data_IF_657888729174
#
_entry.id   IF_657888729174
#
_cell.length_a   1.000
_cell.length_b   1.000
_cell.length_c   1.000
_cell.angle_alpha   90.00
_cell.angle_beta   90.00
_cell.angle_gamma   90.00
#
_symmetry.space_group_name_H-M   'P 1'
#
loop_
_entity.id
_entity.type
_entity.pdbx_description
1 polymer ?
#
# COMPACT_ATOMS: atom_id res chain seq x y z
N UNK A 1 41.71 -52.44 52.22
CA UNK A 1 40.99 -53.33 51.73
C UNK A 1 40.58 -53.45 50.39
N UNK A 2 41.02 -54.15 49.38
CA UNK A 2 40.75 -55.22 48.73
C UNK A 2 39.40 -54.97 48.31
N UNK A 3 39.05 -55.08 46.49
CA UNK A 3 39.78 -55.91 45.76
C UNK A 3 38.90 -56.18 44.49
N UNK A 4 39.14 -56.55 43.30
CA UNK A 4 38.33 -57.37 42.16
C UNK A 4 37.69 -56.61 41.68
N UNK A 5 38.09 -55.86 40.19
CA UNK A 5 38.54 -56.95 39.37
C UNK A 5 36.81 -57.83 38.35
N UNK A 6 36.93 -56.98 37.23
CA UNK A 6 37.17 -57.90 35.65
C UNK A 6 36.92 -57.29 34.58
N UNK A 7 37.83 -57.59 33.32
CA UNK A 7 37.79 -57.45 32.44
C UNK A 7 36.64 -57.98 31.39
N UNK A 8 36.18 -57.38 30.69
CA UNK A 8 35.89 -58.45 29.30
C UNK A 8 36.26 -56.64 27.90
N UNK A 9 36.96 -57.95 27.45
CA UNK A 9 37.36 -57.58 25.90
C UNK A 9 36.21 -57.63 24.82
N UNK A 10 36.41 -56.44 23.81
CA UNK A 10 35.60 -56.30 22.94
C UNK A 10 35.74 -55.82 21.75
N UNK A 11 35.82 -56.21 21.11
CA UNK A 11 36.50 -56.21 19.25
C UNK A 11 36.58 -55.49 19.08
N UNK A 12 37.70 -54.64 18.40
CA UNK A 12 37.91 -53.51 17.70
C UNK A 12 37.16 -54.30 16.13
N UNK A 13 36.79 -53.34 15.44
CA UNK A 13 36.57 -53.56 13.39
C UNK A 13 37.14 -52.68 13.09
N UNK A 14 38.51 -52.75 13.25
CA UNK A 14 39.50 -51.18 12.61
C UNK A 14 38.56 -51.39 11.25
N UNK A 15 37.83 -50.85 10.23
CA UNK A 15 37.89 -50.82 8.90
C UNK A 15 38.63 -49.05 8.87
N UNK A 16 40.03 -49.11 8.66
CA UNK A 16 40.76 -48.44 7.75
C UNK A 16 40.57 -47.94 6.61
N UNK A 17 39.52 -46.38 6.30
CA UNK A 17 40.09 -45.96 5.16
C UNK A 17 41.52 -45.93 4.76
N UNK A 18 41.43 -46.01 3.55
CA UNK A 18 43.27 -45.69 2.88
C UNK A 18 43.41 -44.37 2.98
N UNK A 19 44.61 -43.73 3.63
CA UNK A 19 44.69 -42.25 2.88
C UNK A 19 45.15 -41.95 1.66
N UNK A 20 44.49 -41.05 0.99
CA UNK A 20 44.98 -40.30 -0.24
C UNK A 20 44.65 -39.36 0.10
N UNK A 21 45.49 -39.07 1.06
CA UNK A 21 45.62 -36.82 0.86
C UNK A 21 47.16 -36.59 0.79
N UNK A 22 47.88 -36.62 -0.54
CA UNK A 22 48.73 -36.13 -0.73
C UNK A 22 49.04 -35.74 -2.76
N UNK A 23 47.81 -34.50 -2.44
CA UNK A 23 47.83 -33.82 -4.20
C UNK A 23 47.62 -32.84 -3.95
N UNK A 24 48.71 -31.47 -4.27
CA UNK A 24 48.21 -30.49 -3.85
C UNK A 24 47.37 -30.25 -5.48
N UNK A 25 45.90 -30.02 -5.05
CA UNK A 25 45.13 -29.32 -6.57
C UNK A 25 44.38 -28.20 -6.74
N UNK A 26 44.43 -27.51 -7.48
CA UNK A 26 43.87 -26.21 -7.45
C UNK A 26 42.91 -26.15 -6.74
N UNK A 27 42.05 -24.19 -6.48
CA UNK A 27 41.11 -24.17 -5.62
C UNK A 27 40.11 -24.47 -6.52
N UNK A 28 39.63 -24.73 -8.22
CA UNK A 28 38.64 -24.26 -8.90
C UNK A 28 37.68 -26.26 -9.22
N UNK A 29 37.92 -27.30 -8.76
CA UNK A 29 37.79 -28.53 -8.74
C UNK A 29 37.53 -28.59 -6.99
N UNK A 30 36.18 -28.53 -6.60
CA UNK A 30 35.77 -28.70 -5.66
C UNK A 30 34.87 -30.27 -6.28
N UNK A 31 35.80 -31.26 -6.08
CA UNK A 31 35.83 -32.49 -6.33
C UNK A 31 34.72 -33.47 -6.41
N UNK A 32 33.98 -33.13 -7.25
CA UNK A 32 32.83 -34.93 -7.38
C UNK A 32 33.17 -35.94 -6.70
N UNK A 33 34.41 -36.43 -6.18
CA UNK A 33 34.78 -37.45 -5.83
C UNK A 33 34.63 -37.11 -3.66
N UNK A 34 34.84 -35.60 -3.28
CA UNK A 34 33.82 -35.69 -2.13
C UNK A 34 32.58 -35.50 -1.74
N UNK A 35 31.80 -35.44 -3.02
CA UNK A 35 30.31 -35.86 -3.17
C UNK A 35 30.22 -36.75 -2.64
N UNK A 36 30.71 -37.46 -4.17
CA UNK A 36 30.57 -39.32 -3.78
C UNK A 36 30.90 -39.73 -2.41
N UNK A 37 31.88 -39.47 -1.68
CA UNK A 37 32.63 -39.75 -0.48
C UNK A 37 31.00 -39.38 0.85
N UNK A 38 30.37 -38.27 0.59
CA UNK A 38 29.60 -38.20 1.31
C UNK A 38 28.29 -38.82 1.00
N UNK A 39 28.28 -38.91 0.34
CA UNK A 39 26.61 -39.88 -0.52
C UNK A 39 27.19 -41.34 -0.14
N UNK A 40 28.05 -41.89 -0.38
CA UNK A 40 28.63 -43.75 0.41
C UNK A 40 27.56 -43.68 1.59
N UNK A 41 28.01 -43.35 2.36
CA UNK A 41 27.45 -42.97 4.18
C UNK A 41 26.14 -42.88 3.95
N UNK A 42 25.01 -42.52 3.28
CA UNK A 42 23.58 -41.88 3.31
C UNK A 42 22.63 -43.40 2.97
N UNK A 43 21.80 -43.97 4.17
CA UNK A 43 20.81 -44.75 4.15
C UNK A 43 20.07 -44.18 2.64
N UNK A 44 19.69 -44.93 2.14
CA UNK A 44 19.14 -45.01 0.85
C UNK A 44 17.75 -43.67 1.36
N UNK A 45 17.18 -44.08 2.18
CA UNK A 45 16.29 -42.78 3.68
C UNK A 45 16.67 -41.61 3.19
N UNK A 46 17.82 -41.32 3.78
CA UNK A 46 18.32 -39.82 3.78
C UNK A 46 18.80 -39.12 2.24
N UNK A 47 18.96 -40.11 1.44
CA UNK A 47 19.57 -39.75 -0.11
C UNK A 47 17.86 -39.15 -0.31
N UNK A 48 16.63 -40.25 -0.67
CA UNK A 48 15.62 -39.78 -1.08
C UNK A 48 15.35 -38.77 -0.59
N UNK A 49 15.50 -38.60 1.08
CA UNK A 49 14.96 -37.01 1.15
C UNK A 49 15.90 -35.84 0.91
N UNK A 50 16.91 -35.96 0.89
CA UNK A 50 18.06 -35.49 0.26
C UNK A 50 17.27 -35.00 -1.00
N UNK A 51 17.46 -35.57 -1.78
CA UNK A 51 17.16 -35.66 -3.71
C UNK A 51 15.81 -35.00 -4.15
N UNK A 52 14.74 -35.52 -3.49
CA UNK A 52 13.58 -35.78 -3.74
C UNK A 52 12.91 -34.35 -2.28
N UNK A 53 12.82 -34.38 -0.98
CA UNK A 53 11.90 -33.34 -0.72
C UNK A 53 12.56 -32.16 -0.08
N UNK A 54 13.66 -32.35 0.29
CA UNK A 54 14.27 -31.02 -0.04
C UNK A 54 14.41 -29.76 -1.53
N UNK A 55 14.80 -30.54 -2.69
CA UNK A 55 14.48 -29.88 -4.02
C UNK A 55 12.79 -29.76 -3.64
N UNK A 56 12.05 -29.92 -3.58
CA UNK A 56 10.28 -30.18 -3.60
C UNK A 56 10.18 -28.86 -2.08
N UNK A 57 10.53 -28.79 -1.04
CA UNK A 57 10.99 -28.18 -0.34
C UNK A 57 11.20 -26.72 -0.58
N UNK A 58 12.35 -26.36 -1.28
CA UNK A 58 12.77 -25.52 -1.67
C UNK A 58 11.69 -24.87 -3.02
N UNK A 59 11.35 -25.39 -3.86
CA UNK A 59 10.29 -25.36 -4.96
C UNK A 59 8.95 -24.56 -4.10
N UNK A 60 8.29 -25.26 -3.00
CA UNK A 60 7.54 -24.89 -2.35
C UNK A 60 7.82 -23.56 -2.29
N UNK A 61 8.46 -23.32 -1.21
CA UNK A 61 8.82 -21.90 -0.32
C UNK A 61 9.08 -20.86 -1.27
N UNK A 62 9.63 -21.42 -2.91
CA UNK A 62 10.11 -20.01 -4.06
C UNK A 62 8.48 -19.92 -4.22
N UNK A 63 7.49 -20.35 -4.64
CA UNK A 63 6.11 -20.35 -5.01
C UNK A 63 5.50 -20.17 -4.31
N UNK A 64 5.30 -20.84 -2.67
CA UNK A 64 4.28 -20.52 -2.09
C UNK A 64 4.82 -19.32 -0.87
N UNK A 65 5.75 -19.51 -0.47
CA UNK A 65 6.47 -18.87 0.75
C UNK A 65 6.13 -17.29 1.56
N UNK A 66 5.54 -17.09 0.40
CA UNK A 66 4.60 -14.97 0.52
C UNK A 66 3.50 -15.96 1.32
N UNK A 67 2.41 -17.01 0.70
CA UNK A 67 1.59 -17.02 1.57
C UNK A 67 1.75 -17.81 2.69
N UNK A 68 2.77 -18.47 2.97
CA UNK A 68 2.97 -18.90 4.55
C UNK A 68 3.46 -18.48 5.20
N UNK A 69 4.30 -16.88 4.61
CA UNK A 69 4.79 -15.76 5.66
C UNK A 69 3.68 -15.03 6.49
N UNK A 70 2.79 -14.63 5.21
CA UNK A 70 1.68 -13.66 5.86
C UNK A 70 0.34 -14.81 6.39
N UNK A 71 0.40 -16.26 6.00
CA UNK A 71 -0.50 -16.85 7.01
C UNK A 71 -0.26 -17.03 8.52
N UNK A 72 1.38 -17.26 8.78
CA UNK A 72 2.45 -17.50 9.76
C UNK A 72 2.25 -15.75 10.38
N UNK A 73 2.17 -14.88 9.78
CA UNK A 73 2.08 -13.53 10.80
C UNK A 73 1.83 -13.43 11.96
N UNK A 74 0.83 -13.95 12.47
CA UNK A 74 0.86 -14.03 13.51
C UNK A 74 1.20 -14.63 14.93
N UNK A 75 2.06 -15.14 14.58
CA UNK A 75 3.19 -15.97 15.49
C UNK A 75 4.20 -15.19 15.97
N UNK A 76 4.65 -14.05 14.90
CA UNK A 76 5.45 -13.41 15.62
C UNK A 76 5.17 -11.71 15.54
N UNK A 77 3.81 -11.24 14.84
CA UNK A 77 3.72 -9.89 14.76
C UNK A 77 2.38 -9.75 14.97
N UNK A 78 2.40 -8.38 16.24
CA UNK A 78 1.34 -8.44 17.49
C UNK A 78 0.28 -7.05 16.57
N UNK A 79 -0.50 -7.25 16.34
CA UNK A 79 -1.58 -5.59 16.48
C UNK A 79 -0.68 -4.87 16.41
N UNK A 80 -0.74 -3.85 15.78
CA UNK A 80 -0.35 -2.56 16.29
C UNK A 80 -1.72 -1.61 17.61
N UNK A 81 -1.32 -0.86 18.13
CA UNK A 81 -2.21 -0.25 19.21
C UNK A 81 -3.42 0.26 18.61
N UNK A 82 -4.41 -0.06 18.81
CA UNK A 82 -5.58 1.04 18.47
C UNK A 82 -5.49 2.26 18.44
N UNK A 83 -6.65 2.87 17.13
CA UNK A 83 -6.60 4.05 17.22
C UNK A 83 -7.87 4.36 18.62
N UNK A 84 -7.88 5.82 18.74
CA UNK A 84 -8.61 6.47 19.37
C UNK A 84 -9.62 7.10 18.66
N UNK A 85 -10.64 6.08 18.39
CA UNK A 85 -11.69 6.57 17.11
C UNK A 85 -12.59 7.79 17.71
N UNK A 86 -13.06 8.79 16.68
CA UNK A 86 -13.94 10.18 16.95
C UNK A 86 -14.90 9.46 16.16
N UNK A 87 -16.25 9.81 16.34
CA UNK A 87 -17.43 9.61 15.99
C UNK A 87 -17.89 10.64 15.21
N UNK A 88 -17.79 10.44 14.02
CA UNK A 88 -18.06 11.55 12.84
C UNK A 88 -19.74 11.70 12.96
N UNK A 89 -20.53 13.27 13.01
CA UNK A 89 -21.42 13.61 13.09
C UNK A 89 -21.75 14.42 11.90
N UNK A 90 -22.23 14.61 11.05
CA UNK A 90 -22.87 15.57 10.29
C UNK A 90 -24.27 15.12 9.78
N UNK A 91 -24.81 16.21 9.54
CA UNK A 91 -26.23 16.58 8.81
C UNK A 91 -26.48 18.42 8.15
N UNK A 92 -26.50 17.79 6.70
CA UNK A 92 -26.89 19.57 6.12
C UNK A 92 -27.84 20.09 6.72
N UNK A 93 -28.85 20.09 7.54
CA UNK A 93 -29.44 20.89 8.00
C UNK A 93 -29.49 21.56 9.19
N UNK A 94 -28.24 20.77 10.18
CA UNK A 94 -27.87 21.21 11.72
C UNK A 94 -26.85 22.26 11.14
N UNK A 95 -26.85 23.07 12.14
CA UNK A 95 -25.77 24.36 12.42
C UNK A 95 -24.65 23.76 12.72
N UNK A 96 -23.44 24.39 11.87
CA UNK A 96 -22.56 23.91 11.77
C UNK A 96 -21.55 24.51 13.43
N UNK A 97 -22.15 24.95 14.29
CA UNK A 97 -21.78 25.18 15.59
C UNK A 97 -22.33 23.63 16.33
N UNK A 98 -23.80 23.23 16.17
CA UNK A 98 -23.96 22.13 16.80
C UNK A 98 -23.24 20.98 16.70
N UNK A 99 -23.23 21.01 15.43
CA UNK A 99 -22.41 19.72 14.49
C UNK A 99 -20.90 19.39 15.74
N UNK A 100 -19.91 20.79 15.65
CA UNK A 100 -18.67 21.26 15.91
C UNK A 100 -18.78 20.45 17.68
N UNK A 101 -20.13 20.99 18.59
CA UNK A 101 -19.79 20.73 20.01
C UNK A 101 -20.50 18.88 20.40
N UNK A 102 -21.31 18.61 19.29
CA UNK A 102 -21.54 17.17 19.09
C UNK A 102 -20.16 16.35 19.49
N UNK A 103 -18.95 16.88 18.96
CA UNK A 103 -17.16 16.44 18.62
C UNK A 103 -16.97 16.56 19.79
N UNK A 104 -17.54 17.69 20.81
CA UNK A 104 -16.78 18.28 21.91
C UNK A 104 -15.66 19.60 21.69
N UNK A 105 -15.78 19.66 20.30
CA UNK A 105 -15.08 21.03 19.43
C UNK A 105 -15.83 22.21 19.65
N UNK A 106 -15.17 23.76 19.89
CA UNK A 106 -15.44 24.91 19.54
C UNK A 106 -16.36 25.15 18.01
N UNK A 107 -16.65 26.12 17.78
CA UNK A 107 -17.16 26.55 16.42
C UNK A 107 -15.52 28.39 16.20
N UNK A 108 -15.20 28.34 14.89
CA UNK A 108 -14.96 28.84 14.21
C UNK A 108 -15.32 30.46 14.01
N UNK A 109 -15.04 31.46 14.07
CA UNK A 109 -15.42 32.68 13.60
C UNK A 109 -15.32 32.98 11.98
N UNK A 110 -14.07 32.20 11.79
CA UNK A 110 -13.80 32.11 10.28
C UNK A 110 -12.83 30.66 10.06
N UNK A 111 -13.45 30.32 9.06
CA UNK A 111 -12.87 28.79 8.40
C UNK A 111 -11.70 29.07 8.50
N UNK A 112 -10.63 27.44 8.77
CA UNK A 112 -9.68 27.83 8.45
C UNK A 112 -9.43 27.50 6.63
N UNK A 113 -8.45 27.97 5.73
CA UNK A 113 -7.88 27.49 4.67
C UNK A 113 -7.37 26.25 4.59
N UNK A 114 -7.58 25.36 3.39
CA UNK A 114 -7.40 24.27 3.18
C UNK A 114 -5.92 23.99 2.09
N UNK A 115 -5.20 23.23 2.31
CA UNK A 115 -4.31 22.63 0.85
C UNK A 115 -4.62 21.15 0.99
N UNK A 116 -5.06 20.44 -0.05
CA UNK A 116 -4.66 19.36 -0.63
C UNK A 116 -3.55 19.66 -1.57
N UNK A 117 -2.69 18.28 -0.69
CA UNK A 117 -1.07 17.97 -1.53
C UNK A 117 -1.30 16.50 -1.72
N UNK A 118 -1.38 16.27 -3.02
CA UNK A 118 -0.89 15.25 -3.48
C UNK A 118 0.46 15.13 -4.22
N UNK A 119 1.37 13.97 -4.30
CA UNK A 119 1.92 13.28 -5.23
C UNK A 119 1.24 12.53 -6.21
N UNK A 120 1.56 13.01 -7.57
CA UNK A 120 0.71 12.52 -9.04
C UNK A 120 1.51 11.42 -9.68
N UNK A 121 0.93 10.22 -10.14
CA UNK A 121 1.46 9.44 -11.12
C UNK A 121 0.91 9.40 -12.19
N UNK A 122 -0.47 8.71 -12.29
CA UNK A 122 -1.41 8.03 -13.48
C UNK A 122 -2.68 8.00 -13.31
N UNK A 123 -3.45 8.96 -12.05
CA UNK A 123 -4.88 8.61 -11.37
C UNK A 123 -5.61 9.36 -11.91
N UNK A 124 -5.42 10.21 -12.92
CA UNK A 124 -6.14 10.84 -13.79
C UNK A 124 -7.53 11.23 -13.62
N UNK A 125 -8.39 10.18 -13.81
CA UNK A 125 -9.83 10.33 -13.32
C UNK A 125 -10.27 10.29 -11.78
N UNK A 126 -9.49 9.24 -10.74
CA UNK A 126 -9.42 9.39 -9.03
C UNK A 126 -9.11 11.49 -9.03
N UNK A 127 -7.81 11.57 -9.55
CA UNK A 127 -7.76 13.03 -9.12
C UNK A 127 -8.96 14.10 -9.49
N UNK A 128 -9.42 14.03 -10.66
CA UNK A 128 -10.93 14.54 -11.04
C UNK A 128 -11.61 14.45 -10.13
N UNK A 129 -12.23 12.88 -9.83
CA UNK A 129 -13.24 12.71 -9.02
C UNK A 129 -12.94 13.67 -7.27
N UNK A 130 -11.89 13.31 -7.05
CA UNK A 130 -10.91 14.25 -5.65
C UNK A 130 -11.25 15.39 -5.65
N UNK A 131 -10.76 16.34 -6.32
CA UNK A 131 -11.05 17.26 -6.69
C UNK A 131 -11.93 17.96 -6.96
N UNK A 132 -12.91 17.31 -7.77
CA UNK A 132 -14.11 17.82 -7.94
C UNK A 132 -15.52 17.89 -6.87
N UNK A 133 -15.24 16.63 -5.88
CA UNK A 133 -15.35 16.17 -4.42
C UNK A 133 -15.24 17.48 -3.52
N UNK A 134 -13.98 18.05 -3.40
CA UNK A 134 -13.26 18.86 -2.53
C UNK A 134 -13.48 20.20 -2.59
N UNK A 135 -13.69 20.28 -4.28
CA UNK A 135 -13.80 21.39 -4.93
C UNK A 135 -13.95 23.32 -4.01
N UNK A 136 -15.07 23.22 -3.20
CA UNK A 136 -15.87 24.36 -2.62
C UNK A 136 -15.36 24.60 -1.07
N UNK A 137 -14.18 23.61 -0.72
CA UNK A 137 -13.67 23.72 0.64
C UNK A 137 -12.48 24.16 0.41
N UNK A 138 -11.72 23.51 -0.08
CA UNK A 138 -10.18 23.15 -0.70
C UNK A 138 -9.82 25.20 -0.99
N UNK A 139 -8.63 25.45 -0.64
CA UNK A 139 -8.29 27.14 -0.54
C UNK A 139 -7.32 26.95 -1.48
N UNK A 140 -6.40 26.07 -1.58
CA UNK A 140 -5.21 25.80 -2.80
C UNK A 140 -5.18 24.14 -2.74
N UNK A 141 -5.12 23.80 -4.02
CA UNK A 141 -4.55 22.67 -4.43
C UNK A 141 -3.21 22.62 -4.61
N UNK A 142 -2.36 21.68 -4.66
CA UNK A 142 -1.24 21.23 -4.48
C UNK A 142 -0.11 20.20 -5.31
N UNK A 143 -0.04 20.00 -5.99
CA UNK A 143 0.08 18.89 -7.10
C UNK A 143 1.90 18.89 -7.43
N UNK A 144 2.35 17.98 -7.08
CA UNK A 144 3.99 17.55 -7.31
C UNK A 144 3.72 16.21 -8.57
N UNK A 145 4.26 16.25 -9.37
CA UNK A 145 4.40 15.20 -10.26
C UNK A 145 6.45 15.13 -10.68
N UNK A 146 6.69 13.81 -11.04
CA UNK A 146 8.00 13.27 -11.19
C UNK A 146 7.97 12.93 -12.49
N UNK A 147 9.16 12.69 -13.47
CA UNK A 147 9.73 12.52 -15.09
C UNK A 147 10.00 10.80 -14.32
N UNK A 148 9.68 9.87 -12.81
CA UNK A 148 10.18 8.77 -13.00
C UNK A 148 9.34 8.32 -12.24
N UNK A 149 9.02 7.12 -11.85
CA UNK A 149 8.23 6.21 -10.99
C UNK A 149 9.24 6.06 -9.49
N UNK A 150 8.47 5.61 -8.69
CA UNK A 150 9.25 4.97 -7.40
C UNK A 150 9.91 3.68 -7.98
N UNK A 151 9.97 3.09 -9.02
CA UNK A 151 10.83 2.31 -9.39
C UNK A 151 12.04 2.85 -10.06
N UNK A 152 12.19 4.45 -10.75
CA UNK A 152 13.32 4.50 -11.73
C UNK A 152 13.15 4.34 -12.86
N UNK A 153 11.80 3.83 -13.04
CA UNK A 153 11.12 3.66 -14.31
C UNK A 153 10.55 5.02 -15.10
N UNK A 154 10.96 5.86 -16.23
CA UNK A 154 10.84 6.85 -16.73
C UNK A 154 9.14 7.27 -17.27
N UNK A 155 8.97 8.04 -16.86
CA UNK A 155 7.17 8.17 -17.37
C UNK A 155 7.12 9.89 -17.59
N UNK A 156 5.87 9.68 -18.87
CA UNK A 156 5.63 11.17 -18.87
C UNK A 156 4.50 11.92 -17.47
N UNK A 157 4.65 13.19 -17.83
CA UNK A 157 4.02 14.27 -16.87
C UNK A 157 2.64 14.15 -17.51
N UNK A 158 1.76 13.15 -16.91
CA UNK A 158 0.24 12.54 -17.24
C UNK A 158 -0.63 13.64 -16.54
N UNK A 159 0.05 14.62 -15.48
CA UNK A 159 -1.00 16.17 -14.99
C UNK A 159 -0.38 16.80 -16.47
N UNK A 160 0.52 17.61 -16.77
CA UNK A 160 0.70 18.48 -17.50
C UNK A 160 -0.38 18.03 -18.93
N UNK A 161 -0.04 16.83 -19.52
CA UNK A 161 -0.62 16.55 -20.76
C UNK A 161 -2.41 16.68 -20.42
N UNK A 162 -2.76 16.05 -19.21
CA UNK A 162 -4.53 16.01 -19.21
C UNK A 162 -4.51 17.76 -18.14
N UNK A 163 -3.98 18.53 -18.35
CA UNK A 163 -4.50 19.84 -17.92
C UNK A 163 -5.42 20.68 -17.83
N UNK A 164 -5.92 20.28 -19.38
CA UNK A 164 -7.64 21.16 -19.86
C UNK A 164 -8.80 20.18 -18.72
N UNK A 165 -8.27 19.54 -18.65
CA UNK A 165 -9.37 18.77 -17.94
C UNK A 165 -9.91 19.44 -16.71
N UNK A 166 -8.64 19.87 -16.13
CA UNK A 166 -8.47 20.73 -14.64
C UNK A 166 -8.48 22.00 -14.77
N UNK A 167 -9.08 23.07 -15.80
CA UNK A 167 -8.81 24.39 -15.82
C UNK A 167 -9.67 25.04 -14.67
N UNK A 168 -10.89 24.13 -13.82
CA UNK A 168 -11.86 24.57 -13.05
C UNK A 168 -10.76 24.81 -11.71
N UNK A 169 -9.52 24.54 -11.27
CA UNK A 169 -8.82 24.91 -10.10
C UNK A 169 -7.82 25.61 -10.79
N UNK A 170 -7.27 26.44 -12.25
CA UNK A 170 -6.44 26.74 -12.55
C UNK A 170 -5.87 28.05 -11.28
N UNK A 171 -6.91 29.01 -11.14
CA UNK A 171 -6.96 29.98 -9.95
C UNK A 171 -6.11 29.44 -8.61
N UNK A 172 -6.42 28.48 -8.30
CA UNK A 172 -5.85 27.96 -6.76
C UNK A 172 -5.36 26.69 -6.92
N UNK A 173 -4.33 26.22 -8.07
CA UNK A 173 -3.15 25.51 -8.31
C UNK A 173 -2.15 26.00 -8.02
N UNK A 174 -1.32 24.91 -7.15
CA UNK A 174 0.41 25.27 -7.03
C UNK A 174 0.69 23.68 -7.92
N UNK A 175 1.36 23.73 -8.83
CA UNK A 175 1.66 22.60 -9.65
C UNK A 175 3.47 23.03 -9.56
N UNK A 176 3.56 21.76 -8.75
CA UNK A 176 5.30 21.35 -9.49
C UNK A 176 5.61 20.40 -10.06
N UNK A 177 7.40 20.22 -10.79
CA UNK A 177 7.79 19.22 -10.93
C UNK A 177 9.35 18.77 -10.39
N UNK A 178 9.42 17.72 -10.41
CA UNK A 178 10.93 17.62 -9.87
C UNK A 178 11.15 16.01 -10.82
N UNK A 179 12.63 16.01 -11.27
CA UNK A 179 13.42 15.40 -11.87
C UNK A 179 13.28 13.89 -10.53
N UNK A 180 13.19 12.55 -10.99
CA UNK A 180 13.76 11.65 -10.41
C UNK A 180 15.23 11.27 -10.26
N UNK A 181 15.14 10.59 -9.15
CA UNK A 181 16.64 10.28 -8.71
C UNK A 181 17.77 8.93 -9.89
N UNK A 182 17.05 8.86 -10.56
CA UNK A 182 17.25 7.91 -11.89
C UNK A 182 17.93 6.67 -10.75
N UNK A 183 17.79 6.49 -9.90
CA UNK A 183 18.83 4.78 -9.25
C UNK A 183 18.27 3.67 -9.50
N UNK A 184 18.26 3.16 -10.67
CA UNK A 184 18.14 1.28 -10.72
C UNK A 184 18.33 0.54 -9.29
N UNK A 185 17.16 -0.13 -8.87
CA UNK A 185 17.37 -1.19 -7.99
C UNK A 185 17.05 -0.80 -6.89
N UNK A 186 17.47 1.01 -6.71
CA UNK A 186 17.55 1.55 -5.05
C UNK A 186 16.15 0.68 -4.33
N UNK A 187 15.57 1.04 -3.41
CA UNK A 187 14.46 0.76 -2.56
C UNK A 187 13.68 1.87 -2.96
N UNK A 188 12.55 1.65 -4.04
CA UNK A 188 11.31 2.83 -4.40
C UNK A 188 10.74 3.43 -3.16
N UNK A 189 10.90 2.94 -1.32
CA UNK A 189 10.28 3.83 -0.96
C UNK A 189 11.34 5.26 -0.26
N UNK A 190 12.65 5.01 -1.07
CA UNK A 190 14.12 6.18 -0.88
C UNK A 190 13.01 7.35 -2.16
N UNK A 191 13.10 6.89 -3.61
CA UNK A 191 12.32 7.87 -4.46
C UNK A 191 10.57 8.42 -3.96
N UNK A 192 10.15 7.29 -3.20
CA UNK A 192 8.92 7.89 -2.95
C UNK A 192 9.12 9.26 -1.65
N UNK A 193 10.01 9.00 -0.65
CA UNK A 193 10.45 9.59 0.26
C UNK A 193 10.90 11.06 -0.44
N UNK A 194 11.80 10.98 -1.45
CA UNK A 194 12.30 12.09 -1.91
C UNK A 194 11.09 13.02 -2.45
N UNK A 195 10.45 12.53 -3.51
CA UNK A 195 9.02 13.18 -3.87
C UNK A 195 8.67 14.25 -2.87
N UNK A 196 7.89 13.41 -1.57
CA UNK A 196 7.23 13.33 -0.31
C UNK A 196 7.94 15.10 -0.06
N UNK A 197 9.58 15.22 0.10
CA UNK A 197 9.85 16.13 0.46
C UNK A 197 10.45 17.05 -0.61
N UNK A 198 10.02 16.99 -1.50
CA UNK A 198 9.63 17.77 -2.59
C UNK A 198 8.71 18.41 -2.55
N UNK A 199 7.18 18.02 -2.47
CA UNK A 199 6.29 18.32 -2.19
C UNK A 199 5.89 19.11 -0.89
N UNK A 200 6.49 18.77 0.00
CA UNK A 200 6.59 19.37 1.51
C UNK A 200 7.27 20.97 0.91
N UNK A 201 8.51 21.09 -0.05
CA UNK A 201 8.81 22.41 -0.13
C UNK A 201 7.70 23.39 -0.87
N UNK A 202 6.97 22.63 -2.04
CA UNK A 202 6.09 22.79 -3.21
C UNK A 202 5.06 23.83 -1.96
N UNK A 203 4.91 22.95 -1.25
CA UNK A 203 3.41 23.54 0.40
C UNK A 203 4.16 25.07 0.35
N UNK A 204 4.94 25.12 1.00
CA UNK A 204 5.51 26.44 1.39
C UNK A 204 5.80 27.50 0.05
N UNK A 205 6.28 27.35 -0.85
CA UNK A 205 5.94 27.81 -2.20
C UNK A 205 4.98 28.63 -2.51
N UNK A 206 3.54 27.19 -1.82
CA UNK A 206 2.19 27.50 -1.97
C UNK A 206 1.79 28.33 -1.03
N UNK A 207 2.23 28.87 0.18
CA UNK A 207 1.58 29.86 0.50
C UNK A 207 1.52 29.28 2.03
N UNK A 208 1.82 28.07 2.26
CA UNK A 208 0.90 27.41 3.51
C UNK A 208 1.35 28.32 4.84
N UNK A 209 0.31 28.43 6.22
CA UNK A 209 0.93 29.11 7.18
C UNK A 209 0.25 28.67 8.20
N UNK A 210 0.89 28.77 9.62
CA UNK A 210 0.29 27.94 10.52
C UNK A 210 -1.20 27.62 11.06
N UNK A 211 -1.91 27.41 11.30
CA UNK A 211 -3.45 26.80 11.73
C UNK A 211 -3.70 26.41 10.67
N UNK A 212 -3.48 26.23 9.36
CA UNK A 212 -4.33 26.12 7.98
C UNK A 212 -4.22 24.37 8.23
N UNK A 213 -5.07 23.59 7.16
CA UNK A 213 -5.37 22.61 7.20
C UNK A 213 -4.74 22.12 6.37
N UNK A 214 -3.78 20.72 5.90
CA UNK A 214 -3.06 20.27 5.22
C UNK A 214 -3.88 18.88 5.52
N UNK A 215 -4.52 18.16 3.85
CA UNK A 215 -5.04 16.92 3.65
C UNK A 215 -3.08 16.16 3.12
N UNK A 216 -2.93 15.57 4.04
CA UNK A 216 -1.86 14.10 3.38
C UNK A 216 -2.36 13.08 3.45
N UNK A 217 -2.54 12.74 1.92
CA UNK A 217 -3.25 11.54 1.42
C UNK A 217 -2.67 11.11 0.18
N UNK A 218 -2.60 9.61 -0.28
CA UNK A 218 -2.48 9.44 -1.95
C UNK A 218 -3.74 9.82 -2.93
N UNK A 219 -3.34 10.19 -4.33
CA UNK A 219 -4.50 10.48 -4.76
C UNK A 219 -6.05 10.05 -5.19
N UNK A 220 -6.24 8.57 -4.66
CA UNK A 220 -6.99 7.68 -4.55
C UNK A 220 -7.79 7.08 -3.07
N UNK A 221 -6.91 8.43 -2.21
CA UNK A 221 -7.60 8.17 -0.72
C UNK A 221 -8.29 9.72 -0.73
N UNK A 222 -9.80 9.76 -0.73
CA UNK A 222 -10.36 10.73 -1.01
C UNK A 222 -11.07 11.19 0.47
N UNK A 223 -11.08 12.51 0.85
CA UNK A 223 -11.98 12.80 1.97
C UNK A 223 -13.18 12.96 1.52
N UNK A 224 -14.25 12.52 2.23
CA UNK A 224 -15.83 13.67 2.25
C UNK A 224 -15.62 14.95 2.03
N UNK A 225 -16.32 15.38 1.07
CA UNK A 225 -16.48 16.98 1.74
C UNK A 225 -16.89 17.56 2.44
N UNK A 226 -17.86 16.85 3.43
CA UNK A 226 -18.63 16.69 5.17
C UNK A 226 -17.66 16.63 6.07
N UNK A 227 -16.13 16.28 5.50
CA UNK A 227 -15.02 15.70 6.54
C UNK A 227 -14.25 16.99 6.45
N UNK A 228 -14.26 17.56 5.66
CA UNK A 228 -13.18 18.85 5.04
C UNK A 228 -14.08 20.26 5.65
N UNK A 229 -15.71 20.37 5.42
CA UNK A 229 -16.43 21.41 5.54
C UNK A 229 -16.53 21.36 7.47
N UNK A 230 -16.50 19.68 7.80
CA UNK A 230 -16.44 20.20 9.53
C UNK A 230 -15.25 20.50 10.17
N UNK A 231 -13.98 19.95 9.54
CA UNK A 231 -12.57 20.37 10.00
C UNK A 231 -12.33 21.30 10.02
N UNK A 232 -12.26 22.22 8.98
CA UNK A 232 -12.41 23.94 8.36
C UNK A 232 -12.91 24.94 9.70
N UNK A 233 -14.23 24.59 10.18
CA UNK A 233 -14.88 25.50 11.18
C UNK A 233 -14.52 25.13 12.55
N UNK A 234 -14.53 23.76 12.63
CA UNK A 234 -14.26 23.30 14.29
C UNK A 234 -12.84 23.37 14.59
N UNK A 235 -12.73 24.30 16.01
CA UNK A 235 -11.73 24.37 17.02
C UNK A 235 -11.52 23.61 17.56
N UNK A 236 -10.36 23.35 18.42
CA UNK A 236 -9.81 22.34 19.47
C UNK A 236 -9.37 20.84 18.94
N UNK A 237 -9.48 20.89 17.45
CA UNK A 237 -9.55 19.10 16.91
C UNK A 237 -8.29 19.03 17.00
N UNK A 238 -7.48 17.45 17.11
CA UNK A 238 -6.49 16.70 16.82
C UNK A 238 -5.72 17.76 16.21
N UNK A 239 -4.00 18.14 16.43
CA UNK A 239 -3.29 18.44 15.47
C UNK A 239 -2.82 17.72 14.22
N UNK A 240 -2.88 16.39 14.37
CA UNK A 240 -3.14 15.60 13.29
C UNK A 240 -4.62 14.41 13.89
N UNK A 241 -4.86 14.20 12.32
CA UNK A 241 -6.45 13.50 12.71
C UNK A 241 -6.19 12.40 10.90
N UNK A 242 -5.87 11.04 11.86
CA UNK A 242 -6.14 10.02 10.77
C UNK A 242 -7.80 10.21 10.14
N UNK A 243 -7.94 9.97 8.84
CA UNK A 243 -9.29 9.41 8.23
C UNK A 243 -9.44 8.54 8.26
N UNK A 244 -10.59 7.63 8.78
CA UNK A 244 -10.56 6.43 8.22
C UNK A 244 -12.12 6.21 7.30
N UNK A 245 -11.25 5.98 6.17
CA UNK A 245 -11.62 5.97 5.08
C UNK A 245 -12.36 4.26 4.39
N UNK A 246 -13.29 4.29 4.01
CA UNK A 246 -14.25 3.18 3.27
C UNK A 246 -12.90 2.65 2.21
N UNK A 247 -12.69 1.65 2.14
CA UNK A 247 -11.61 0.77 1.46
C UNK A 247 -12.61 0.42 0.76
N UNK A 248 -11.93 0.32 -0.90
CA UNK A 248 -12.39 -0.08 -2.33
C UNK A 248 -10.82 -0.96 -3.62
N UNK A 249 -11.53 -1.70 -4.04
CA UNK A 249 -10.71 -2.05 -4.38
C UNK A 249 -11.10 -2.52 -6.40
N UNK A 250 -10.41 -1.71 -6.92
CA UNK A 250 -10.81 -1.90 -8.40
C UNK A 250 -11.66 -0.55 -9.02
N UNK A 251 -13.35 -0.67 -8.03
CA UNK A 251 -14.38 0.12 -8.18
C UNK A 251 -14.60 0.05 -7.12
N UNK A 252 -15.88 0.87 -7.06
CA UNK A 252 -16.52 1.03 -5.80
C UNK A 252 -17.83 0.12 -5.85
N UNK A 253 -17.95 -1.06 -5.88
CA UNK A 253 -18.17 -2.57 -6.07
C UNK A 253 -17.77 -3.71 -5.25
N UNK A 254 -16.26 -2.82 -5.03
CA UNK A 254 -15.60 -4.12 -4.35
C UNK A 254 -15.09 -3.32 -3.02
N UNK A 255 -15.89 -3.46 -2.42
CA UNK A 255 -15.73 -3.18 -0.52
C UNK A 255 -15.13 -3.82 0.31
N UNK A 256 -13.48 -3.87 0.59
CA UNK A 256 -12.58 -4.37 1.42
C UNK A 256 -13.23 -4.30 3.04
N UNK A 257 -13.54 -5.15 3.76
CA UNK A 257 -13.57 -5.18 5.37
C UNK A 257 -13.04 -3.82 5.84
N UNK A 258 -11.92 -3.97 5.59
CA UNK A 258 -10.95 -3.06 6.41
C UNK A 258 -11.09 -1.54 5.88
N UNK A 259 -10.95 -0.32 6.65
CA UNK A 259 -10.97 0.58 6.33
C UNK A 259 -9.31 1.22 6.16
N UNK A 260 -9.00 2.23 4.97
CA UNK A 260 -7.76 2.89 5.19
C UNK A 260 -8.13 3.69 6.18
N UNK A 261 -6.82 4.10 6.70
CA UNK A 261 -6.30 5.14 7.56
C UNK A 261 -4.99 6.19 7.62
N UNK A 262 -4.37 6.04 6.01
CA UNK A 262 -3.36 6.51 6.62
C UNK A 262 -3.27 7.60 5.80
N UNK A 263 -4.77 8.59 5.04
CA UNK A 263 -4.99 9.62 4.63
C UNK A 263 -4.95 10.47 6.42
N UNK A 264 -4.55 11.52 6.22
CA UNK A 264 -4.64 12.51 7.51
C UNK A 264 -4.81 13.80 6.83
N UNK A 265 -5.26 14.93 8.21
CA UNK A 265 -5.63 15.97 7.87
C UNK A 265 -4.69 17.06 9.39
N UNK A 266 -3.86 17.34 8.87
CA UNK A 266 -3.33 18.34 9.64
C UNK A 266 -2.99 19.60 10.31
N UNK A 267 -3.31 19.97 11.35
CA UNK A 267 -3.45 21.34 11.72
C UNK A 267 -1.86 21.80 11.22
N UNK A 268 -1.58 22.59 10.13
CA UNK A 268 0.03 23.18 9.90
C UNK A 268 0.34 23.71 10.52
N UNK A 269 1.57 23.15 10.89
CA UNK A 269 2.54 24.05 12.35
C UNK A 269 4.07 24.55 11.44
N UNK A 270 4.32 25.60 11.10
CA UNK A 270 6.24 25.53 10.50
C UNK A 270 7.17 24.96 10.92
N UNK A 271 7.82 24.29 10.30
CA UNK A 271 8.96 23.84 11.05
C UNK A 271 8.66 22.45 11.40
N UNK A 272 7.68 22.08 11.83
CA UNK A 272 7.16 20.75 12.58
C UNK A 272 6.52 19.95 11.73
N UNK A 273 5.40 20.22 11.17
CA UNK A 273 4.42 19.32 10.34
C UNK A 273 5.68 19.29 8.76
N UNK A 274 5.91 17.85 8.54
CA UNK A 274 6.39 17.22 7.52
C UNK A 274 5.17 16.82 7.11
N UNK A 275 5.41 16.46 5.43
CA UNK A 275 4.36 16.01 4.04
C UNK A 275 5.02 14.01 4.65
N UNK A 276 4.19 13.41 4.86
CA UNK A 276 4.22 11.80 5.22
C UNK A 276 2.96 11.00 5.67
N UNK A 277 3.35 9.45 4.99
CA UNK A 277 2.19 9.14 4.85
C UNK A 277 1.79 7.91 5.76
N UNK A 278 2.19 7.86 7.14
CA UNK A 278 2.33 7.22 8.67
C UNK A 278 1.87 7.19 9.62
N UNK A 279 1.35 6.70 10.33
CA UNK A 279 0.88 7.53 11.48
C UNK A 279 1.55 7.95 12.62
N UNK A 280 1.03 9.24 12.34
CA UNK A 280 1.56 10.71 13.53
C UNK A 280 0.89 10.96 14.40
N UNK A 281 -0.67 10.28 14.44
CA UNK A 281 -1.73 10.14 15.85
C UNK A 281 -2.00 9.00 16.36
N UNK A 282 -2.70 9.00 17.63
CA UNK A 282 -3.87 7.89 17.84
C UNK A 282 -4.92 8.33 17.47
N UNK A 283 -5.19 9.29 16.91
CA UNK A 283 -6.91 9.97 16.54
C UNK A 283 -6.99 9.53 15.32
N UNK A 284 -8.57 8.99 14.87
CA UNK A 284 -8.69 8.82 13.48
C UNK A 284 -10.63 9.09 14.04
N UNK A 285 -11.00 9.99 13.02
CA UNK A 285 -12.09 10.23 12.77
C UNK A 285 -12.96 9.12 11.71
N UNK A 286 -14.24 8.39 11.79
CA UNK A 286 -15.00 7.11 11.81
C UNK A 286 -15.47 8.43 10.18
N UNK A 287 -15.55 7.35 9.12
CA UNK A 287 -16.67 7.47 8.09
C UNK A 287 -16.29 8.52 7.38
N UNK A 288 -15.08 8.98 6.98
CA UNK A 288 -14.31 10.31 6.53
C UNK A 288 -14.06 10.42 5.07
N UNK A 289 -14.50 9.70 4.34
CA UNK A 289 -14.39 9.60 2.98
C UNK A 289 -14.29 7.92 2.53
N UNK A 290 -13.34 8.01 1.25
CA UNK A 290 -13.19 6.62 0.39
C UNK A 290 -11.97 6.48 -0.17
N UNK A 291 -11.12 5.29 0.03
CA UNK A 291 -10.25 5.00 -0.51
C UNK A 291 -10.42 3.78 -1.33
N UNK A 292 -9.77 4.02 -2.96
CA UNK A 292 -10.51 3.54 -4.42
C UNK A 292 -8.85 2.93 -4.86
N UNK A 293 -8.40 1.67 -4.41
CA UNK A 293 -7.29 1.34 -4.92
C UNK A 293 -7.27 0.70 -6.13
N UNK A 294 -6.54 1.06 -6.99
CA UNK A 294 -6.89 0.67 -8.70
C UNK A 294 -7.75 0.70 -9.33
N UNK A 295 -8.04 1.94 -9.52
CA UNK A 295 -9.55 2.12 -9.91
C UNK A 295 -9.23 3.14 -10.90
N UNK A 296 -8.69 2.12 -12.06
CA UNK A 296 -8.39 3.12 -13.45
C UNK A 296 -9.58 2.32 -14.32
N UNK A 297 -9.43 2.74 -15.38
CA UNK A 297 -10.10 2.46 -16.71
C UNK A 297 -9.57 1.32 -17.41
N UNK A 298 -7.98 1.75 -18.18
CA UNK A 298 -7.97 1.04 -18.76
C UNK A 298 -6.91 0.21 -18.32
N UNK A 299 -6.58 -1.45 -18.80
CA UNK A 299 -5.79 -2.40 -18.55
C UNK A 299 -4.22 -2.26 -17.89
N UNK A 300 -3.63 -1.03 -19.41
CA UNK A 300 -2.50 -0.16 -19.31
C UNK A 300 -1.98 0.06 -17.78
N UNK A 301 -3.07 0.88 -17.27
CA UNK A 301 -2.99 1.64 -15.87
C UNK A 301 -2.80 0.78 -15.19
N UNK A 302 -3.28 -0.33 -14.74
CA UNK A 302 -2.79 -1.46 -14.08
C UNK A 302 -1.55 -1.87 -13.80
N UNK A 303 -1.02 -2.08 -15.50
CA UNK A 303 0.19 -3.27 -15.17
C UNK A 303 1.34 -1.58 -15.54
N UNK A 304 0.67 -0.81 -15.68
CA UNK A 304 1.97 0.69 -15.60
C UNK A 304 2.22 0.74 -13.61
N UNK A 305 1.21 1.28 -12.63
CA UNK A 305 1.28 1.34 -11.51
C UNK A 305 1.44 -0.13 -10.74
N UNK A 306 1.23 -1.65 -11.12
CA UNK A 306 2.23 -2.48 -10.86
C UNK A 306 3.54 -2.76 -11.01
N UNK A 307 3.97 -2.04 -11.87
CA UNK A 307 5.63 -1.63 -11.90
C UNK A 307 5.99 -0.56 -11.39
N UNK A 308 5.41 0.21 -11.28
CA UNK A 308 5.82 2.17 -11.03
C UNK A 308 5.97 2.40 -9.13
N UNK A 309 5.03 2.01 -8.83
CA UNK A 309 4.93 2.22 -7.30
C UNK A 309 5.50 1.08 -6.07
N UNK A 310 5.91 1.60 -4.98
CA UNK A 310 6.57 1.06 -3.73
C UNK A 310 6.86 -0.27 -3.65
N UNK A 311 5.36 -0.85 -3.68
CA UNK A 311 5.56 -2.42 -3.80
C UNK A 311 5.04 -2.84 -4.95
N UNK A 312 6.22 -2.62 -6.13
CA UNK A 312 6.62 -3.30 -7.45
C UNK A 312 6.83 -4.79 -7.01
N UNK A 313 7.51 -5.02 -5.65
CA UNK A 313 8.17 -6.31 -5.14
C UNK A 313 6.91 -7.51 -5.24
N UNK A 314 5.93 -7.23 -5.19
CA UNK A 314 4.75 -7.70 -5.36
C UNK A 314 4.17 -8.71 -6.67
N UNK A 315 4.74 -8.24 -7.70
CA UNK A 315 5.20 -8.54 -8.66
C UNK A 315 6.09 -9.83 -9.14
N UNK A 316 5.56 -10.82 -8.38
CA UNK A 316 6.53 -11.61 -8.48
C UNK A 316 6.79 -12.45 -9.82
N UNK A 317 5.75 -12.95 -10.47
CA UNK A 317 5.98 -13.46 -11.58
C UNK A 317 5.37 -12.85 -12.58
N UNK A 318 5.80 -12.81 -13.92
CA UNK A 318 5.62 -12.16 -14.95
C UNK A 318 4.06 -12.42 -16.14
N UNK A 319 3.41 -13.68 -15.39
CA UNK A 319 2.18 -13.62 -15.61
C UNK A 319 1.02 -13.37 -15.29
N UNK A 320 1.69 -11.87 -13.39
CA UNK A 320 0.27 -10.92 -13.15
C UNK A 320 0.25 -9.99 -13.88
N UNK A 321 1.24 -9.50 -14.72
CA UNK A 321 0.90 -8.45 -15.80
C UNK A 321 0.41 -8.79 -17.10
N UNK A 322 -0.32 -9.98 -16.69
CA UNK A 322 -1.08 -10.84 -18.20
C UNK A 322 -2.59 -9.86 -18.06
N UNK A 323 -2.94 -9.60 -19.40
CA UNK A 323 -4.10 -8.26 -19.29
C UNK A 323 -5.17 -9.17 -19.14
N UNK A 324 -5.34 -10.56 -19.96
CA UNK A 324 -6.50 -11.40 -19.81
C UNK A 324 -6.61 -11.59 -18.44
N UNK A 325 -5.64 -11.92 -17.80
CA UNK A 325 -5.93 -12.53 -16.25
C UNK A 325 -5.89 -11.35 -15.38
N UNK A 326 -5.44 -9.78 -15.46
CA UNK A 326 -6.07 -8.93 -14.77
C UNK A 326 -7.30 -8.48 -15.00
N UNK A 327 -8.15 -8.73 -16.19
CA UNK A 327 -9.44 -8.43 -16.56
C UNK A 327 -10.29 -9.43 -15.51
N UNK A 328 -10.38 -10.42 -15.45
CA UNK A 328 -10.52 -11.40 -14.83
C UNK A 328 -10.65 -11.66 -13.74
N UNK A 329 -9.19 -11.46 -12.62
CA UNK A 329 -9.36 -10.95 -11.86
C UNK A 329 -9.90 -9.81 -10.89
N UNK A 330 -10.14 -8.53 -11.71
CA UNK A 330 -10.95 -7.39 -11.55
C UNK A 330 -12.29 -8.23 -11.39
N UNK A 331 -12.62 -8.79 -12.17
CA UNK A 331 -13.98 -9.22 -12.35
C UNK A 331 -14.55 -10.24 -11.06
N UNK A 332 -13.81 -10.64 -10.49
CA UNK A 332 -13.31 -11.36 -9.52
C UNK A 332 -13.80 -10.59 -8.11
N UNK A 333 -13.09 -9.76 -8.12
CA UNK A 333 -12.66 -9.01 -6.94
C UNK A 333 -11.31 -10.00 -6.46
N UNK A 334 -11.04 -10.69 -7.21
CA UNK A 334 -9.37 -11.38 -6.72
C UNK A 334 -8.48 -10.25 -6.36
N UNK A 335 -7.38 -10.88 -5.57
CA UNK A 335 -6.15 -10.29 -5.39
C UNK A 335 -5.21 -10.34 -6.89
N UNK A 336 -4.62 -8.98 -7.25
CA UNK A 336 -3.66 -8.93 -8.01
C UNK A 336 -2.57 -9.67 -8.31
N UNK A 337 -1.73 -10.50 -6.85
CA UNK A 337 -0.88 -10.42 -6.75
C UNK A 337 -0.93 -12.09 -5.95
N UNK A 338 -2.24 -12.03 -6.01
CA UNK A 338 -2.15 -14.10 -5.25
C UNK A 338 -2.00 -13.78 -4.18
N UNK A 339 -2.45 -12.77 -3.46
CA UNK A 339 -1.41 -12.69 -2.01
C UNK A 339 -2.81 -13.11 -1.07
N UNK A 340 -2.35 -13.75 0.39
CA UNK A 340 -2.96 -13.42 1.68
C UNK A 340 -3.48 -12.12 2.12
N UNK A 341 -4.51 -11.93 3.18
CA UNK A 341 -4.78 -11.23 3.66
C UNK A 341 -3.38 -10.42 4.07
N UNK A 342 -3.39 -9.12 4.96
CA UNK A 342 -1.69 -9.21 5.60
C UNK A 342 -2.34 -8.71 6.96
N UNK A 343 -2.83 -9.39 7.64
CA UNK A 343 -3.64 -9.40 8.80
C UNK A 343 -2.85 -9.82 10.25
N UNK A 344 -3.40 -9.61 11.64
CA UNK A 344 -2.35 -9.88 12.29
C UNK A 344 -3.06 -10.89 13.36
N UNK A 345 -4.07 -11.67 13.23
CA UNK A 345 -4.78 -12.55 13.39
C UNK A 345 -4.80 -13.36 12.56
N UNK A 346 -4.85 -15.15 12.50
CA UNK A 346 -5.85 -15.62 12.23
C UNK A 346 -7.05 -15.87 11.69
N UNK A 347 -7.53 -15.47 12.37
CA UNK A 347 -9.18 -15.07 12.49
C UNK A 347 -9.74 -14.16 11.66
N UNK A 348 -8.83 -13.00 11.60
CA UNK A 348 -9.03 -12.01 10.37
C UNK A 348 -8.45 -12.49 8.82
N UNK A 349 -7.17 -12.78 8.86
CA UNK A 349 -6.72 -14.09 7.57
C UNK A 349 -7.51 -14.72 7.06
N UNK A 350 -7.95 -15.71 7.80
CA UNK A 350 -9.11 -16.62 7.16
C UNK A 350 -10.40 -16.21 7.23
N UNK A 351 -11.07 -14.88 7.35
CA UNK A 351 -12.27 -14.23 7.69
C UNK A 351 -12.15 -13.61 6.63
N UNK A 352 -11.25 -12.69 5.90
CA UNK A 352 -10.82 -12.17 4.95
C UNK A 352 -10.11 -12.89 3.74
N UNK A 353 -9.85 -14.22 3.78
CA UNK A 353 -9.36 -14.70 2.53
C UNK A 353 -10.26 -14.98 1.60
N UNK A 354 -10.12 -14.91 0.25
CA UNK A 354 -10.55 -15.04 -1.03
C UNK A 354 -11.46 -13.76 -1.97
N UNK A 355 -11.96 -13.89 -3.05
CA UNK A 355 -12.61 -12.43 -3.53
C UNK A 355 -13.26 -11.56 -2.86
N UNK A 356 -13.25 -10.41 -2.53
CA UNK A 356 -13.90 -9.44 -1.89
C UNK A 356 -15.28 -9.65 -2.95
N UNK A 357 -16.50 -9.80 -1.66
CA UNK A 357 -17.72 -9.92 -2.29
C UNK A 357 -18.37 -8.57 -3.03
N UNK A 358 -19.70 -8.52 -3.76
CA UNK A 358 -19.59 -8.17 -5.35
C UNK A 358 -20.88 -7.06 -3.97
N UNK A 359 -20.49 -5.37 -3.49
CA UNK A 359 -21.75 -4.84 -3.47
C UNK A 359 -22.88 -4.64 -4.48
N UNK A 360 -23.62 -4.05 -4.46
CA UNK A 360 -24.80 -3.84 -5.22
C UNK A 360 -25.05 -2.15 -4.80
N UNK A 361 -24.47 -1.90 -3.51
CA UNK A 361 -25.24 -0.58 -3.26
C UNK A 361 -24.12 0.26 -3.55
N UNK A 362 -24.52 1.60 -4.37
CA UNK A 362 -24.19 2.88 -4.43
C UNK A 362 -24.23 4.11 -3.65
N UNK A 363 -24.48 3.94 -2.61
CA UNK A 363 -25.01 5.20 -1.53
C UNK A 363 -23.83 5.43 -0.67
N UNK A 364 -23.78 6.67 -0.41
CA UNK A 364 -22.71 7.41 0.24
C UNK A 364 -21.16 7.17 -0.57
N UNK A 365 -21.52 6.99 -2.02
CA UNK A 365 -20.35 7.35 -2.80
C UNK A 365 -20.31 8.96 -3.40
N UNK A 366 -18.59 9.26 -3.85
CA UNK A 366 -18.11 10.98 -4.42
C UNK A 366 -19.57 11.13 -5.06
N UNK A 367 -20.10 12.33 -4.89
CA UNK A 367 -21.22 12.49 -5.66
C UNK A 367 -21.18 13.19 -7.23
N UNK A 368 -20.06 13.30 -7.49
CA UNK A 368 -19.55 13.53 -8.98
C UNK A 368 -19.39 12.31 -9.70
N UNK A 369 -19.39 11.10 -9.22
CA UNK A 369 -19.49 10.02 -9.38
C UNK A 369 -21.26 9.65 -10.21
N UNK A 370 -21.81 10.42 -9.80
CA UNK A 370 -23.55 10.52 -10.11
C UNK A 370 -23.84 11.49 -11.24
N UNK A 371 -22.80 12.76 -10.79
CA UNK A 371 -23.27 13.61 -11.70
C UNK A 371 -22.26 13.05 -13.10
N UNK A 372 -21.90 12.32 -13.36
CA UNK A 372 -21.10 11.77 -14.49
C UNK A 372 -21.05 9.89 -14.33
N UNK A 373 -22.55 9.56 -14.57
CA UNK A 373 -22.62 8.58 -14.64
C UNK A 373 -22.30 7.61 -15.68
N UNK A 374 -22.04 7.86 -17.03
CA UNK A 374 -21.51 7.39 -18.50
C UNK A 374 -20.27 6.95 -18.38
N UNK A 375 -19.62 8.96 -18.07
CA UNK A 375 -18.13 8.50 -17.83
C UNK A 375 -17.24 7.52 -17.11
N UNK A 376 -17.67 7.68 -16.01
CA UNK A 376 -17.71 6.53 -14.59
C UNK A 376 -18.34 5.31 -14.58
N UNK A 377 -18.84 4.63 -15.29
CA UNK A 377 -19.44 3.70 -15.40
C UNK A 377 -18.89 2.30 -14.77
N UNK A 378 -17.70 2.25 -15.15
CA UNK A 378 -16.38 1.45 -14.73
C UNK A 378 -16.38 1.56 -13.25
N UNK A 379 -16.51 2.21 -12.54
CA UNK A 379 -16.57 2.40 -11.53
C UNK A 379 -17.94 2.22 -10.22
N UNK A 380 -18.68 2.18 -10.93
CA UNK A 380 -19.52 1.86 -10.09
C UNK A 380 -20.27 0.32 -10.49
N UNK A 381 -20.65 -0.05 -9.33
CA UNK A 381 -21.47 -1.54 -9.36
C UNK A 381 -21.62 -2.37 -10.58
N UNK A 382 -21.49 -3.27 -10.99
CA UNK A 382 -22.16 -4.26 -11.89
C UNK A 382 -20.97 -3.83 -12.91
N UNK A 383 -20.04 -3.30 -13.25
CA UNK A 383 -19.68 -2.64 -14.59
C UNK A 383 -18.11 -3.11 -14.48
N UNK A 384 -17.49 -4.22 -14.43
CA UNK A 384 -16.05 -4.77 -13.92
C UNK A 384 -15.37 -4.51 -15.04
N UNK A 385 -15.82 -4.36 -16.41
CA UNK A 385 -14.90 -4.52 -17.39
C UNK A 385 -13.90 -3.05 -17.82
N UNK A 386 -13.03 -3.16 -18.24
CA UNK A 386 -12.17 -2.54 -18.39
C UNK A 386 -11.53 -2.61 -19.73
N UNK A 387 -11.31 -0.85 -20.71
CA UNK A 387 -10.72 -1.10 -21.63
C UNK A 387 -9.23 -0.95 -21.78
N UNK A 388 -8.62 -1.73 -22.89
CA UNK A 388 -7.42 -2.25 -23.28
C UNK A 388 -5.89 -1.18 -23.18
N UNK A 389 -6.72 -0.17 -23.32
CA UNK A 389 -5.99 1.02 -23.23
C UNK A 389 -4.67 1.34 -24.46
#
# INVERSE_FOLDING_TARGET
MMSDGYYYTSKKSDDICPDVCGQQDSPTTLSMSRLRCMLRGLDLKALIFLVVFVPMFIVGAYLHGQKITYFLRPLWQSPPKPFIEITHYYHENVPMEDICKLHGWGIREYPRRVFDAVLFSNEVDMLKIRWKELYPYITQFVLLESNSTFTGLPKLHNFALNRDQFKFIEPRLAYGNVAGRDKKGENPFVEEAYQRVALDQLLKLAGIEDDDLLIMSDVDEIPSARTINLLRWCDDIPHVLHLHLKNYLYSFEFQIKHRSWRASVHRYQSGKTRYAHYRQSDYILADAGWHCSFCFRHISDFIFKMKAYSHSDRVRFSHYLNPTRIQDVICKGADLYDMLPEEYTFKDIIGNMGPIPHSYSAIDLPSYLFENPDKYKYLLPGNCKRENG
#
